data_IF_519138995658
#
_entry.id   IF_519138995658
#
_cell.length_a   1.000
_cell.length_b   1.000
_cell.length_c   1.000
_cell.angle_alpha   90.00
_cell.angle_beta   90.00
_cell.angle_gamma   90.00
#
_symmetry.space_group_name_H-M   'P 1'
#
loop_
_entity.id
_entity.type
_entity.pdbx_description
1 polymer ?
#
# COMPACT_ATOMS: atom_id res chain seq x y z
N UNK A 1 -3.77 -4.02 -33.24
CA UNK A 1 -3.15 -4.51 -32.32
C UNK A 1 -3.46 -5.21 -31.18
N UNK A 2 -3.56 -5.86 -30.54
CA UNK A 2 -4.78 -7.31 -29.48
C UNK A 2 -3.57 -6.86 -28.37
N UNK A 3 -4.74 -6.78 -27.38
CA UNK A 3 -4.47 -6.48 -25.62
C UNK A 3 -4.96 -7.37 -24.83
N UNK A 4 -4.09 -8.42 -24.15
CA UNK A 4 -4.64 -9.09 -23.42
C UNK A 4 -4.82 -8.30 -21.78
N UNK A 5 -5.58 -7.94 -21.14
CA UNK A 5 -5.76 -7.63 -19.73
C UNK A 5 -5.94 -9.03 -19.10
N UNK A 6 -5.17 -9.59 -18.63
CA UNK A 6 -5.07 -10.86 -18.09
C UNK A 6 -5.31 -11.18 -16.66
N UNK A 7 -5.05 -9.68 -15.72
CA UNK A 7 -5.43 -9.62 -14.76
C UNK A 7 -6.83 -8.91 -14.62
N UNK A 8 -7.43 -8.45 -15.78
CA UNK A 8 -8.50 -7.16 -15.52
C UNK A 8 -7.80 -6.03 -15.73
N UNK A 9 -8.93 -5.08 -16.38
CA UNK A 9 -8.83 -3.55 -16.57
C UNK A 9 -10.44 -3.52 -16.06
N UNK A 10 -10.38 -2.03 -15.77
CA UNK A 10 -12.10 -1.12 -15.44
C UNK A 10 -12.59 -1.33 -17.30
N UNK A 11 -14.10 -1.38 -16.77
CA UNK A 11 -14.98 -1.12 -18.12
C UNK A 11 -14.78 0.31 -19.01
N UNK A 12 -13.98 1.52 -18.13
CA UNK A 12 -13.48 2.41 -18.86
C UNK A 12 -12.19 2.17 -19.59
N UNK A 13 -11.26 1.41 -19.01
CA UNK A 13 -10.92 1.32 -20.23
C UNK A 13 -10.58 0.71 -21.54
N UNK A 14 -11.25 -0.61 -20.84
CA UNK A 14 -11.82 -1.69 -22.34
C UNK A 14 -12.37 -0.42 -23.19
N UNK A 15 -13.42 0.39 -22.53
CA UNK A 15 -14.33 1.86 -23.66
C UNK A 15 -12.94 2.21 -24.45
N UNK A 16 -12.20 2.82 -23.82
CA UNK A 16 -11.35 3.64 -24.07
C UNK A 16 -10.06 2.96 -25.29
N UNK A 17 -9.49 1.49 -25.27
CA UNK A 17 -8.76 1.58 -25.61
C UNK A 17 -9.74 0.75 -27.04
N UNK A 18 -11.00 0.10 -27.19
CA UNK A 18 -11.58 -0.09 -28.51
C UNK A 18 -12.20 1.16 -28.88
N UNK A 19 -12.57 2.24 -28.48
CA UNK A 19 -12.94 3.35 -28.86
C UNK A 19 -11.49 4.09 -29.72
N UNK A 20 -10.35 3.21 -29.10
CA UNK A 20 -9.37 3.68 -30.03
C UNK A 20 -8.89 2.75 -31.23
N UNK A 21 -9.88 1.99 -31.49
CA UNK A 21 -9.53 0.85 -32.68
C UNK A 21 -8.77 -0.66 -31.76
N UNK A 22 -8.49 -0.66 -30.57
CA UNK A 22 -7.58 -1.57 -30.19
C UNK A 22 -8.70 -2.56 -29.64
N UNK A 23 -8.37 -4.11 -29.87
CA UNK A 23 -9.02 -5.32 -30.04
C UNK A 23 -8.52 -5.51 -28.06
N UNK A 24 -9.49 -5.48 -26.94
CA UNK A 24 -9.43 -5.91 -25.90
C UNK A 24 -9.55 -7.40 -25.66
N UNK A 25 -8.43 -8.08 -25.17
CA UNK A 25 -9.13 -9.62 -24.73
C UNK A 25 -8.62 -9.79 -22.82
N UNK A 26 -10.26 -10.13 -22.22
CA UNK A 26 -10.23 -9.92 -20.74
C UNK A 26 -10.71 -11.15 -20.65
N UNK A 27 -10.34 -12.38 -20.87
CA UNK A 27 -10.30 -13.79 -20.73
C UNK A 27 -8.87 -14.41 -19.91
N UNK A 28 -9.23 -14.43 -18.58
CA UNK A 28 -8.18 -14.61 -17.63
C UNK A 28 -7.07 -15.89 -18.02
N UNK A 29 -5.93 -16.27 -18.30
CA UNK A 29 -5.10 -17.37 -19.01
C UNK A 29 -4.63 -17.67 -17.33
N UNK A 30 -4.04 -18.98 -17.20
CA UNK A 30 -3.57 -19.24 -15.93
C UNK A 30 -1.83 -19.28 -16.67
N UNK A 31 -0.98 -18.85 -15.96
CA UNK A 31 0.29 -18.54 -15.88
C UNK A 31 1.13 -19.57 -16.71
N UNK A 32 0.86 -20.82 -16.33
CA UNK A 32 1.32 -22.06 -17.78
C UNK A 32 0.97 -21.86 -18.83
N UNK A 33 -0.10 -21.16 -19.22
CA UNK A 33 -0.49 -21.57 -20.43
C UNK A 33 -0.61 -20.30 -21.45
N UNK A 34 0.07 -19.12 -20.38
CA UNK A 34 0.26 -18.25 -20.94
C UNK A 34 0.70 -17.43 -22.24
N UNK A 35 1.87 -18.25 -21.99
CA UNK A 35 2.96 -17.88 -23.43
C UNK A 35 2.70 -18.61 -24.65
N UNK A 36 1.82 -19.62 -24.39
CA UNK A 36 0.85 -20.19 -25.79
C UNK A 36 -0.34 -19.49 -25.90
N UNK A 37 -0.52 -19.01 -25.42
CA UNK A 37 -2.02 -17.70 -25.35
C UNK A 37 -1.84 -16.60 -26.30
N UNK A 38 -0.30 -15.91 -26.00
CA UNK A 38 0.09 -15.01 -26.22
C UNK A 38 0.30 -15.24 -27.44
N UNK A 39 0.87 -16.15 -28.27
CA UNK A 39 1.80 -16.23 -29.36
C UNK A 39 0.27 -16.75 -30.35
N UNK A 40 -0.37 -18.03 -29.59
CA UNK A 40 -1.44 -18.09 -30.61
C UNK A 40 -2.58 -16.99 -30.73
N UNK A 41 -2.43 -16.47 -30.17
CA UNK A 41 -3.92 -15.16 -30.52
C UNK A 41 -2.76 -13.58 -31.09
N UNK A 42 -1.62 -13.71 -31.10
CA UNK A 42 -0.64 -12.56 -31.82
C UNK A 42 -1.26 -11.37 -31.00
N UNK A 43 -0.74 -11.77 -29.75
CA UNK A 43 -1.06 -10.71 -28.38
C UNK A 43 0.28 -9.87 -28.01
N UNK A 44 -0.16 -8.07 -28.94
CA UNK A 44 0.89 -7.48 -28.69
C UNK A 44 1.45 -6.59 -27.36
N UNK A 45 0.20 -6.76 -26.60
CA UNK A 45 0.30 -5.87 -25.28
C UNK A 45 -0.33 -6.99 -24.25
N UNK A 46 0.74 -6.91 -22.70
CA UNK A 46 -0.06 -7.80 -22.04
C UNK A 46 -0.16 -6.52 -20.75
N UNK A 47 -1.10 -6.65 -20.24
CA UNK A 47 -1.85 -5.45 -19.11
C UNK A 47 -1.76 -7.34 -18.13
N UNK A 48 -1.21 -6.35 -16.67
CA UNK A 48 -1.26 -7.52 -15.61
C UNK A 48 -0.90 -6.36 -14.35
N UNK A 49 -1.80 -7.28 -13.23
CA UNK A 49 -1.49 -6.39 -11.98
C UNK A 49 -1.00 -7.21 -11.24
N UNK A 50 -1.47 -8.01 -9.81
CA UNK A 50 -0.83 -9.16 -9.19
C UNK A 50 -0.45 -10.04 -9.02
N UNK A 51 -1.44 -10.86 -9.70
CA UNK A 51 -1.81 -12.56 -10.32
C UNK A 51 -0.97 -12.58 -11.37
N UNK A 52 -0.75 -12.40 -12.66
CA UNK A 52 0.01 -12.11 -13.44
C UNK A 52 1.98 -11.53 -13.13
N UNK A 53 2.60 -12.87 -13.68
CA UNK A 53 3.96 -12.46 -13.30
C UNK A 53 4.55 -12.61 -15.29
N UNK A 54 5.52 -11.11 -15.84
CA UNK A 54 6.34 -11.31 -16.80
C UNK A 54 7.38 -10.87 -16.45
N UNK A 55 8.19 -12.21 -16.39
CA UNK A 55 9.35 -12.80 -16.21
C UNK A 55 10.31 -13.34 -17.48
N UNK A 56 11.88 -13.17 -17.19
CA UNK A 56 12.65 -13.42 -18.20
C UNK A 56 12.23 -14.86 -19.29
N UNK A 57 11.56 -15.51 -19.09
CA UNK A 57 11.23 -16.31 -19.35
C UNK A 57 10.16 -16.27 -20.49
N UNK A 58 8.94 -15.80 -19.74
CA UNK A 58 8.00 -15.17 -20.98
C UNK A 58 8.21 -14.50 -21.46
N UNK A 59 9.04 -13.03 -21.37
CA UNK A 59 9.58 -12.29 -22.56
C UNK A 59 10.41 -13.04 -23.71
N UNK A 60 10.83 -13.72 -23.21
CA UNK A 60 11.62 -14.23 -24.31
C UNK A 60 11.16 -15.12 -25.35
N UNK A 61 9.60 -16.19 -24.75
CA UNK A 61 9.40 -16.88 -25.13
C UNK A 61 7.94 -16.32 -25.92
N UNK A 62 7.73 -14.62 -26.00
CA UNK A 62 6.69 -14.55 -26.33
C UNK A 62 6.78 -13.10 -27.40
N UNK A 63 8.19 -13.23 -28.40
CA UNK A 63 8.61 -12.28 -29.51
C UNK A 63 7.76 -10.99 -30.03
N UNK A 64 6.30 -11.45 -29.90
CA UNK A 64 5.65 -11.03 -30.19
C UNK A 64 4.91 -9.95 -29.18
N UNK A 65 5.57 -9.54 -28.36
CA UNK A 65 5.00 -8.54 -27.29
C UNK A 65 5.97 -6.89 -28.01
N UNK A 66 5.16 -6.10 -27.52
CA UNK A 66 5.75 -4.80 -27.71
C UNK A 66 5.16 -4.27 -26.55
N UNK A 67 4.70 -4.32 -25.53
CA UNK A 67 4.85 -3.28 -24.56
C UNK A 67 4.15 -4.51 -23.00
N UNK A 68 4.55 -4.67 -21.98
CA UNK A 68 3.86 -4.47 -20.53
C UNK A 68 3.25 -3.91 -19.52
N UNK A 69 2.08 -3.47 -19.64
CA UNK A 69 1.76 -2.45 -18.64
C UNK A 69 1.06 -3.38 -17.28
N UNK A 70 1.40 -2.53 -15.93
CA UNK A 70 1.11 -3.00 -14.98
C UNK A 70 0.28 -1.75 -14.14
N UNK A 71 -1.16 -2.22 -14.47
CA UNK A 71 -2.62 -1.36 -13.49
C UNK A 71 -2.07 -1.62 -12.25
N UNK A 72 -0.84 -0.60 -11.73
CA UNK A 72 -0.66 0.00 -10.16
C UNK A 72 0.66 0.60 -10.21
N UNK A 73 1.03 0.64 -8.91
CA UNK A 73 1.98 1.30 -8.51
C UNK A 73 3.44 0.39 -9.11
N UNK A 74 3.61 -0.87 -7.98
CA UNK A 74 4.81 -1.27 -8.04
C UNK A 74 4.85 -2.16 -9.34
N UNK A 75 6.19 -2.42 -9.98
CA UNK A 75 6.46 -3.78 -10.46
C UNK A 75 6.92 -4.81 -10.67
N UNK A 76 6.77 -5.34 -9.23
CA UNK A 76 8.19 -6.39 -8.69
C UNK A 76 7.86 -7.73 -9.77
N UNK A 77 6.75 -7.52 -9.91
CA UNK A 77 5.94 -9.16 -10.70
C UNK A 77 6.62 -9.02 -11.94
N UNK A 78 7.25 -8.20 -12.30
CA UNK A 78 7.56 -7.67 -14.18
C UNK A 78 9.14 -7.30 -13.94
N UNK A 79 10.16 -8.37 -14.93
CA UNK A 79 11.33 -8.22 -15.27
C UNK A 79 11.83 -6.27 -16.03
N UNK A 80 11.65 -5.79 -15.28
CA UNK A 80 11.35 -4.36 -15.78
C UNK A 80 12.75 -4.19 -16.76
N UNK A 81 13.74 -3.93 -16.69
CA UNK A 81 15.31 -3.76 -17.02
C UNK A 81 15.17 -4.86 -18.23
N UNK A 82 14.89 -6.10 -17.55
CA UNK A 82 15.12 -7.29 -18.83
C UNK A 82 14.33 -6.88 -20.35
N UNK A 83 13.13 -6.26 -20.10
CA UNK A 83 12.16 -6.22 -20.61
C UNK A 83 12.33 -5.05 -21.26
N UNK A 84 12.86 -3.97 -21.19
CA UNK A 84 13.21 -2.73 -21.46
C UNK A 84 14.54 -3.36 -22.64
N UNK A 85 15.58 -4.46 -22.35
CA UNK A 85 17.07 -4.26 -22.83
C UNK A 85 16.93 -4.98 -24.08
N UNK A 86 15.37 -5.95 -24.43
CA UNK A 86 14.68 -6.47 -25.55
C UNK A 86 13.82 -5.78 -26.32
N UNK A 87 13.70 -4.27 -25.80
CA UNK A 87 13.27 -3.68 -26.73
C UNK A 87 11.95 -3.46 -26.38
N UNK A 88 10.63 -3.70 -25.69
CA UNK A 88 9.49 -3.29 -24.85
C UNK A 88 9.56 -2.60 -24.36
N UNK A 89 7.98 -1.80 -24.51
CA UNK A 89 7.91 -0.68 -23.29
C UNK A 89 7.40 -1.27 -21.96
N UNK A 90 8.08 -1.06 -20.99
CA UNK A 90 6.80 -1.15 -19.84
C UNK A 90 6.17 0.13 -18.76
N UNK A 91 4.94 0.00 -18.95
CA UNK A 91 4.21 1.24 -18.45
C UNK A 91 3.78 0.69 -16.61
N UNK A 92 2.97 1.82 -15.84
CA UNK A 92 2.56 1.35 -15.39
C UNK A 92 1.39 2.63 -14.82
N UNK A 93 0.63 2.55 -13.92
CA UNK A 93 -0.47 3.78 -13.21
C UNK A 93 0.56 4.29 -11.63
N UNK A 94 0.91 4.91 -11.67
CA UNK A 94 1.88 5.35 -10.61
C UNK A 94 1.00 6.39 -9.59
N UNK A 95 0.57 7.29 -10.17
CA UNK A 95 -0.50 7.84 -9.25
C UNK A 95 -2.07 7.34 -9.33
N UNK A 96 -2.31 6.68 -9.84
CA UNK A 96 -4.16 5.97 -9.73
C UNK A 96 -4.50 5.68 -8.26
N UNK A 97 -3.97 5.34 -7.62
CA UNK A 97 -4.06 4.49 -6.51
C UNK A 97 -3.47 5.36 -5.69
N UNK A 98 -2.62 6.38 -5.51
CA UNK A 98 -2.01 7.18 -4.12
C UNK A 98 -3.11 7.67 -3.06
N UNK A 99 -4.60 8.28 -3.31
CA UNK A 99 -5.38 8.68 -2.34
C UNK A 99 -6.12 7.30 -1.74
N UNK A 100 -6.28 6.31 -2.18
CA UNK A 100 -6.73 5.55 -1.71
C UNK A 100 -6.03 4.41 -0.96
N UNK A 101 -4.65 4.23 -1.14
CA UNK A 101 -3.89 3.65 0.13
C UNK A 101 -3.81 4.72 0.92
N UNK A 102 -3.88 6.09 0.73
CA UNK A 102 -3.46 7.37 1.95
C UNK A 102 -4.80 6.68 3.04
N UNK A 103 -6.06 6.77 2.47
CA UNK A 103 -7.26 6.89 2.81
C UNK A 103 -7.21 4.49 3.49
N UNK A 104 -6.49 4.24 3.09
CA UNK A 104 -6.50 2.66 4.18
C UNK A 104 -5.87 2.75 4.94
N UNK A 105 -4.27 3.93 5.44
CA UNK A 105 -4.01 3.83 6.05
C UNK A 105 -4.77 4.73 7.40
N UNK A 106 -5.43 5.57 7.08
CA UNK A 106 -5.95 6.11 7.95
C UNK A 106 -7.15 5.40 8.75
N UNK A 107 -7.69 4.29 7.84
CA UNK A 107 -8.77 3.36 8.25
C UNK A 107 -7.52 2.37 9.37
N UNK A 108 -6.77 1.95 9.15
CA UNK A 108 -5.86 1.63 10.27
C UNK A 108 -5.58 2.25 11.35
N UNK A 109 -5.26 3.31 11.39
CA UNK A 109 -4.98 4.38 12.12
C UNK A 109 -5.93 4.68 13.21
N UNK A 110 -7.48 4.94 12.72
CA UNK A 110 -8.61 5.50 13.31
C UNK A 110 -9.05 4.06 13.88
N UNK A 111 -8.68 2.73 13.15
CA UNK A 111 -9.19 1.80 13.91
C UNK A 111 -8.26 1.15 15.13
N UNK A 112 -6.97 1.88 14.55
CA UNK A 112 -6.14 1.27 15.68
C UNK A 112 -6.31 1.89 17.15
N UNK A 113 -6.45 3.41 17.13
CA UNK A 113 -6.32 4.46 18.73
C UNK A 113 -7.72 4.51 18.99
N UNK A 114 -8.83 4.08 18.14
CA UNK A 114 -10.01 3.51 19.18
C UNK A 114 -10.58 2.06 19.19
N UNK A 115 -9.42 1.19 19.09
CA UNK A 115 -9.80 -0.47 19.36
C UNK A 115 -10.96 -0.84 18.73
N UNK A 116 -11.29 -0.10 17.17
CA UNK A 116 -12.31 -0.62 16.45
C UNK A 116 -12.04 -2.10 15.91
N UNK A 117 -10.63 -2.50 15.18
CA UNK A 117 -10.72 -3.59 14.59
C UNK A 117 -10.69 -4.71 15.61
N UNK A 118 -10.77 -4.70 16.54
CA UNK A 118 -10.36 -5.42 17.68
C UNK A 118 -11.70 -5.59 18.62
N UNK A 119 -12.61 -4.65 18.66
CA UNK A 119 -14.36 -4.58 19.06
C UNK A 119 -15.06 -4.66 18.15
N UNK A 120 -14.56 -5.31 16.59
CA UNK A 120 -15.41 -6.05 16.21
C UNK A 120 -15.06 -6.94 15.82
N UNK A 121 -14.32 -8.02 16.80
CA UNK A 121 -13.85 -9.35 16.98
C UNK A 121 -14.10 -9.56 17.98
N UNK A 122 -14.55 -8.89 19.01
CA UNK A 122 -15.04 -9.20 20.60
C UNK A 122 -16.62 -8.89 20.57
N UNK A 123 -17.29 -7.76 19.83
CA UNK A 123 -18.91 -7.38 20.42
C UNK A 123 -19.60 -8.88 19.66
N UNK A 124 -19.70 -9.42 18.40
CA UNK A 124 -20.54 -10.53 17.89
C UNK A 124 -20.36 -11.61 18.85
N UNK A 125 -19.44 -11.68 19.98
CA UNK A 125 -18.98 -13.09 20.75
C UNK A 125 -19.24 -12.74 21.91
N UNK A 126 -18.90 -11.81 22.30
CA UNK A 126 -19.26 -11.39 24.06
C UNK A 126 -20.41 -10.27 24.46
N UNK A 127 -20.87 -9.36 23.05
CA UNK A 127 -21.57 -8.17 23.56
C UNK A 127 -22.74 -8.53 24.49
N UNK A 128 -23.41 -8.96 23.99
CA UNK A 128 -24.30 -9.65 24.97
C UNK A 128 -24.24 -9.98 26.58
N UNK A 129 -23.37 -10.25 27.14
CA UNK A 129 -23.33 -10.99 28.12
C UNK A 129 -22.08 -10.01 29.05
N UNK A 130 -21.34 -9.36 28.10
CA UNK A 130 -19.95 -9.07 28.89
C UNK A 130 -20.11 -7.25 28.15
N UNK A 131 -20.94 -6.71 28.16
CA UNK A 131 -20.72 -5.49 27.49
C UNK A 131 -19.82 -4.28 28.11
N UNK A 132 -20.54 -4.51 29.51
CA UNK A 132 -19.69 -3.44 30.64
C UNK A 132 -18.10 -3.65 31.30
N UNK A 133 -17.44 -4.68 30.78
CA UNK A 133 -16.42 -5.37 30.56
C UNK A 133 -15.54 -4.69 28.97
N UNK A 134 -16.40 -5.04 27.76
CA UNK A 134 -15.92 -4.20 26.51
C UNK A 134 -15.66 -3.10 26.56
N UNK A 135 -16.63 -2.17 27.01
CA UNK A 135 -17.27 -0.92 27.32
C UNK A 135 -15.62 -0.25 28.09
N UNK A 136 -15.37 -0.78 29.27
CA UNK A 136 -14.80 -0.75 30.09
C UNK A 136 -12.63 -0.67 29.59
N UNK A 137 -12.70 -1.99 28.73
CA UNK A 137 -11.37 -2.39 27.81
C UNK A 137 -11.25 -1.39 26.70
N UNK A 138 -12.42 -0.83 26.37
CA UNK A 138 -12.25 -0.08 24.99
C UNK A 138 -12.27 1.64 25.29
N UNK A 139 -12.55 2.07 26.94
CA UNK A 139 -12.27 3.12 26.86
C UNK A 139 -11.16 3.94 27.04
N UNK A 140 -9.84 3.48 26.79
CA UNK A 140 -8.54 3.79 26.75
C UNK A 140 -8.62 4.58 25.29
N UNK A 141 -9.34 5.13 24.44
CA UNK A 141 -8.75 5.20 23.02
C UNK A 141 -7.62 6.93 23.17
N UNK A 142 -7.76 7.10 22.05
CA UNK A 142 -6.91 8.35 21.32
C UNK A 142 -7.24 9.29 20.29
N UNK A 143 -7.34 10.47 20.33
CA UNK A 143 -7.08 11.39 19.33
C UNK A 143 -6.01 11.17 18.59
N UNK A 144 -6.26 11.67 16.99
CA UNK A 144 -4.97 11.78 15.67
C UNK A 144 -4.68 13.26 16.52
N UNK A 145 -5.72 14.38 16.51
CA UNK A 145 -5.20 15.52 16.77
C UNK A 145 -4.24 15.37 17.73
N UNK A 146 -2.87 16.91 17.28
CA UNK A 146 -2.26 17.40 18.02
C UNK A 146 -1.35 16.37 17.93
N UNK A 147 -1.08 14.98 17.36
CA UNK A 147 -0.23 13.80 17.38
C UNK A 147 0.87 14.08 16.71
N UNK A 148 1.85 13.41 16.26
CA UNK A 148 3.04 13.59 15.18
C UNK A 148 2.57 12.39 14.19
N UNK A 149 2.65 12.72 13.09
CA UNK A 149 2.58 11.33 12.05
C UNK A 149 4.17 11.21 11.58
N UNK A 150 5.13 10.21 11.61
CA UNK A 150 6.10 9.80 10.89
C UNK A 150 5.70 9.69 9.05
N UNK A 151 5.83 10.13 8.61
CA UNK A 151 6.12 9.44 7.26
C UNK A 151 7.24 9.01 6.23
N UNK A 152 7.72 7.97 6.47
CA UNK A 152 9.13 7.41 5.50
C UNK A 152 8.40 6.90 3.84
N UNK A 153 9.23 7.53 2.92
CA UNK A 153 8.81 7.95 1.83
C UNK A 153 8.05 8.60 1.69
N UNK A 154 7.99 9.62 1.02
CA UNK A 154 7.58 11.48 0.77
C UNK A 154 7.09 11.43 -0.62
N UNK A 155 7.01 9.92 -1.52
CA UNK A 155 6.46 10.70 -2.79
C UNK A 155 5.48 10.60 -3.00
N UNK A 156 4.45 10.14 -3.76
CA UNK A 156 3.03 10.41 -4.00
C UNK A 156 1.99 9.85 -2.91
N UNK A 157 2.10 8.59 -2.52
CA UNK A 157 1.49 8.02 -1.52
C UNK A 157 1.38 8.84 -0.30
N UNK A 158 2.51 8.83 0.51
CA UNK A 158 2.98 10.00 1.27
C UNK A 158 2.65 11.45 1.53
N UNK A 159 2.90 11.84 0.45
CA UNK A 159 1.94 13.09 0.11
C UNK A 159 0.14 13.09 0.26
N UNK A 160 -0.33 12.28 -0.51
CA UNK A 160 -1.47 11.77 -0.01
C UNK A 160 -1.75 11.83 1.41
N UNK A 161 -1.11 10.78 2.03
CA UNK A 161 -1.13 10.73 3.78
C UNK A 161 -1.23 12.00 4.38
N UNK A 162 -0.29 12.42 3.88
CA UNK A 162 0.10 14.36 4.77
C UNK A 162 -1.15 14.91 4.35
N UNK A 163 -1.46 14.97 3.47
CA UNK A 163 -3.15 15.97 3.02
C UNK A 163 -4.01 15.20 4.03
N UNK A 164 -4.32 14.04 4.16
CA UNK A 164 -4.92 13.60 5.26
C UNK A 164 -4.78 13.64 6.54
N UNK A 165 -3.69 13.81 6.93
CA UNK A 165 -3.32 14.14 8.52
C UNK A 165 -3.14 15.03 8.79
N UNK A 166 -3.02 16.44 7.78
CA UNK A 166 -2.97 17.96 8.23
C UNK A 166 -4.42 18.21 8.33
N UNK A 167 -5.39 17.42 7.37
CA UNK A 167 -6.62 17.78 7.69
C UNK A 167 -7.40 17.01 8.88
N UNK A 168 -6.49 15.96 9.92
CA UNK A 168 -6.86 15.62 11.01
C UNK A 168 -6.42 16.17 12.37
N UNK A 169 -5.62 17.69 11.76
CA UNK A 169 -4.51 18.19 13.10
C UNK A 169 -3.56 17.67 13.47
N UNK A 170 -3.05 16.76 12.69
CA UNK A 170 -1.47 15.55 13.22
C UNK A 170 -0.21 16.92 12.98
N UNK A 171 0.62 16.70 13.37
CA UNK A 171 2.17 17.78 13.12
C UNK A 171 2.53 16.11 12.16
N UNK A 172 2.89 16.77 11.09
CA UNK A 172 3.82 15.57 9.80
C UNK A 172 4.72 16.02 9.87
N UNK A 173 6.12 14.78 10.07
CA UNK A 173 7.06 14.83 9.97
C UNK A 173 7.40 13.76 8.84
N UNK A 174 8.21 14.53 7.77
CA UNK A 174 8.56 13.11 6.56
C UNK A 174 10.15 13.01 6.51
N UNK A 175 10.64 11.61 5.96
CA UNK A 175 12.06 11.43 5.64
C UNK A 175 11.65 10.88 4.24
N UNK A 176 12.83 11.19 3.09
CA UNK A 176 12.94 10.71 1.88
C UNK A 176 14.40 10.72 1.58
N UNK A 177 14.93 10.03 0.94
CA UNK A 177 16.57 10.23 0.24
C UNK A 177 16.31 10.65 -1.15
N UNK A 178 15.51 11.61 -1.86
CA UNK A 178 15.37 12.76 -2.89
C UNK A 178 14.59 13.78 -2.80
N UNK A 179 14.04 13.25 -1.95
CA UNK A 179 13.11 14.69 -1.74
C UNK A 179 12.99 15.68 -0.20
N UNK A 180 14.14 16.79 -0.68
CA UNK A 180 14.13 17.59 0.35
C UNK A 180 12.96 18.28 1.07
N UNK A 181 12.32 18.95 0.55
CA UNK A 181 10.99 19.64 0.61
C UNK A 181 10.05 19.29 -0.49
N UNK A 182 8.20 19.11 0.05
CA UNK A 182 7.51 19.24 -0.50
C UNK A 182 6.44 20.40 -0.14
N UNK A 183 5.77 20.89 -1.34
CA UNK A 183 4.58 21.87 -1.21
C UNK A 183 3.12 20.70 -0.81
N UNK A 184 2.66 20.80 0.07
CA UNK A 184 1.17 19.74 0.30
C UNK A 184 -0.03 20.89 0.55
N UNK A 185 -1.03 20.59 -0.81
CA UNK A 185 -1.93 21.71 -0.67
C UNK A 185 -3.18 20.68 -0.14
N UNK A 186 -3.71 21.48 0.27
CA UNK A 186 -5.35 20.86 0.75
C UNK A 186 -6.11 22.00 -0.37
N UNK A 187 -7.08 20.89 -1.00
CA UNK A 187 -7.77 20.98 -1.84
C UNK A 187 -9.40 21.26 -1.30
N UNK A 188 -10.04 22.13 -1.28
CA UNK A 188 -11.60 22.31 -0.03
C UNK A 188 -12.48 22.62 -1.54
N UNK A 189 -13.43 21.20 -1.22
CA UNK A 189 -14.55 21.80 -2.22
C UNK A 189 -14.97 22.58 -2.60
N UNK A 190 -15.10 23.68 -2.07
CA UNK A 190 -15.54 25.16 -2.07
C UNK A 190 -14.90 26.02 -2.49
N UNK A 191 -13.76 25.30 -3.40
CA UNK A 191 -12.36 26.13 -4.46
C UNK A 191 -11.46 26.62 -3.38
N UNK A 192 -11.68 26.71 -1.64
CA UNK A 192 -10.49 27.25 -1.25
C UNK A 192 -9.60 25.98 -1.39
N UNK A 193 -7.83 26.65 -1.25
CA UNK A 193 -6.69 25.90 -1.10
C UNK A 193 -6.27 26.36 -0.06
N UNK A 194 -5.25 25.56 0.84
CA UNK A 194 -3.86 25.53 1.72
C UNK A 194 -3.00 24.88 1.37
N UNK A 195 -1.69 25.82 1.16
CA UNK A 195 -0.75 24.90 1.06
C UNK A 195 0.47 25.27 2.33
N UNK A 196 1.16 24.09 2.49
CA UNK A 196 1.90 23.71 3.88
C UNK A 196 3.13 22.89 3.01
N UNK A 197 3.96 23.55 3.57
CA UNK A 197 5.93 23.31 3.20
C UNK A 197 6.03 22.03 4.19
N UNK A 198 6.70 20.90 3.87
CA UNK A 198 6.82 20.02 4.82
C UNK A 198 8.12 19.84 4.15
N UNK A 199 9.57 20.07 4.89
CA UNK A 199 10.86 19.66 4.90
C UNK A 199 11.22 18.50 5.43
N UNK A 200 11.70 17.45 4.75
CA UNK A 200 12.35 16.10 5.19
C UNK A 200 13.22 16.48 5.98
N UNK A 201 13.62 15.10 7.06
CA UNK A 201 14.33 15.15 8.01
C UNK A 201 15.28 13.57 8.17
N UNK A 202 16.28 13.50 8.43
CA UNK A 202 16.96 12.37 8.79
C UNK A 202 16.03 10.74 9.11
N UNK A 203 16.10 10.01 9.29
CA UNK A 203 14.90 9.21 9.53
C UNK A 203 14.95 8.47 10.86
N UNK A 204 16.06 8.75 11.65
CA UNK A 204 16.60 8.78 12.95
C UNK A 204 15.55 10.02 14.02
N UNK A 205 15.78 10.91 13.43
CA UNK A 205 15.25 11.76 13.77
C UNK A 205 13.46 11.74 13.87
N UNK A 206 12.87 11.45 12.44
CA UNK A 206 11.55 11.09 12.43
C UNK A 206 10.88 10.45 13.74
N UNK A 207 11.93 8.62 13.82
CA UNK A 207 11.57 7.47 14.41
C UNK A 207 11.23 8.62 16.04
N UNK A 208 12.42 9.15 16.39
CA UNK A 208 12.47 9.52 17.85
C UNK A 208 11.43 10.17 18.10
N UNK A 209 10.63 11.42 16.96
CA UNK A 209 9.51 12.70 16.99
C UNK A 209 8.38 11.80 17.12
N UNK A 210 7.76 10.41 16.27
CA UNK A 210 6.58 10.01 15.70
C UNK A 210 5.60 9.29 16.76
N UNK A 211 4.21 9.67 16.88
CA UNK A 211 3.60 9.06 17.33
C UNK A 211 2.85 8.01 16.84
N UNK A 212 2.86 8.03 15.44
CA UNK A 212 3.03 6.76 14.43
C UNK A 212 3.80 7.17 13.61
N UNK A 213 3.76 5.59 12.88
CA UNK A 213 4.78 5.97 11.60
C UNK A 213 4.25 5.10 10.39
N UNK A 214 4.60 5.66 9.04
CA UNK A 214 3.68 4.88 8.06
C UNK A 214 4.81 4.80 7.23
N UNK A 215 5.04 3.83 6.54
CA UNK A 215 6.09 3.57 5.03
C UNK A 215 5.38 3.54 3.87
N UNK A 216 6.30 4.56 2.87
CA UNK A 216 5.94 4.15 1.23
C UNK A 216 6.70 4.41 0.36
N UNK A 217 7.71 3.27 0.64
CA UNK A 217 9.16 3.02 0.02
C UNK A 217 8.77 1.82 -0.68
N UNK A 218 9.50 1.20 -1.87
CA UNK A 218 9.14 0.50 -2.56
C UNK A 218 10.37 -0.80 -1.91
N UNK A 219 10.15 -2.23 -2.60
CA UNK A 219 10.48 -2.76 -2.22
C UNK A 219 12.42 -2.87 -1.70
N UNK A 220 13.02 -3.31 -0.44
CA UNK A 220 14.01 -3.31 -0.27
C UNK A 220 14.63 -4.24 -0.03
N UNK A 221 16.12 -4.40 -0.14
CA UNK A 221 16.74 -5.39 0.72
C UNK A 221 16.98 -5.54 2.17
N UNK A 222 17.04 -4.87 3.17
CA UNK A 222 16.86 -4.99 4.21
C UNK A 222 15.67 -4.25 5.06
N UNK A 223 15.49 -4.54 6.31
CA UNK A 223 14.42 -3.87 6.60
C UNK A 223 14.90 -2.53 7.21
N UNK A 224 13.84 -1.47 6.75
CA UNK A 224 13.31 -0.17 7.28
C UNK A 224 13.31 -0.18 8.66
N UNK A 225 12.28 -0.57 8.94
CA UNK A 225 12.14 -0.45 10.45
C UNK A 225 12.39 -2.24 11.19
N UNK A 226 13.61 -2.25 11.82
CA UNK A 226 13.63 -3.73 12.35
C UNK A 226 14.19 -3.37 13.32
N UNK A 227 14.20 -4.09 15.02
CA UNK A 227 14.70 -3.88 16.11
C UNK A 227 15.24 -3.21 16.46
N UNK A 228 16.43 -2.38 15.94
CA UNK A 228 17.22 -1.30 16.30
C UNK A 228 15.85 0.20 16.07
N UNK A 229 15.38 0.34 15.08
CA UNK A 229 14.53 1.22 14.89
C UNK A 229 13.71 1.47 15.60
N UNK A 230 12.50 0.41 16.02
CA UNK A 230 11.95 0.24 16.70
C UNK A 230 12.02 0.33 18.35
N UNK A 231 13.12 0.21 18.87
CA UNK A 231 13.52 0.07 19.96
C UNK A 231 13.95 1.98 20.23
N UNK A 232 13.81 3.08 18.81
CA UNK A 232 14.30 4.04 19.32
C UNK A 232 12.83 4.84 19.09
N UNK A 233 11.76 4.29 18.88
CA UNK A 233 10.46 4.97 18.98
C UNK A 233 9.77 5.18 20.20
N UNK A 234 9.15 6.67 20.01
CA UNK A 234 8.03 6.33 21.56
C UNK A 234 7.53 5.46 22.33
N UNK A 235 7.62 5.19 23.33
CA UNK A 235 6.76 4.28 24.35
C UNK A 235 5.27 3.89 23.67
N UNK A 236 4.56 3.16 23.10
CA UNK A 236 3.16 3.57 23.45
C UNK A 236 3.19 4.13 21.63
N UNK A 237 4.68 4.35 20.73
CA UNK A 237 4.13 4.32 19.10
C UNK A 237 3.38 3.17 18.52
N UNK A 238 2.85 3.95 17.44
CA UNK A 238 2.03 2.71 16.29
C UNK A 238 2.65 3.01 15.14
N UNK A 239 2.78 1.72 13.98
CA UNK A 239 3.25 1.19 13.03
C UNK A 239 2.15 1.00 11.81
N UNK A 240 2.13 1.10 10.59
CA UNK A 240 1.38 1.27 9.63
C UNK A 240 1.99 0.81 8.12
N UNK A 241 2.02 -0.55 7.97
CA UNK A 241 2.66 -0.75 6.50
C UNK A 241 1.55 -1.24 5.56
N UNK A 242 1.31 -0.29 4.49
CA UNK A 242 0.92 -0.48 3.38
C UNK A 242 1.36 0.53 2.28
N UNK A 243 2.81 -0.44 2.21
CA UNK A 243 3.78 -0.68 1.54
C UNK A 243 4.42 -1.51 0.32
N UNK A 244 4.73 -2.34 0.99
CA UNK A 244 5.73 -3.74 0.34
C UNK A 244 5.88 -4.62 1.80
N UNK A 245 5.79 -6.02 1.97
CA UNK A 245 6.07 -6.86 2.78
C UNK A 245 7.90 -6.83 2.99
N UNK A 246 8.69 -6.91 4.19
CA UNK A 246 9.76 -7.06 4.27
C UNK A 246 10.14 -5.57 4.30
N UNK A 247 9.67 -4.52 4.40
CA UNK A 247 10.24 -3.10 4.90
C UNK A 247 10.26 -3.19 6.31
N UNK A 248 9.40 -3.84 6.93
CA UNK A 248 9.38 -3.90 8.66
C UNK A 248 9.44 -5.30 9.48
N UNK A 249 10.75 -5.59 9.67
CA UNK A 249 11.01 -6.80 10.68
C UNK A 249 9.99 -7.22 11.35
N UNK A 250 8.76 -8.18 10.65
CA UNK A 250 7.46 -8.64 11.06
C UNK A 250 7.99 -9.22 12.57
N UNK A 251 8.87 -10.10 13.19
CA UNK A 251 9.61 -10.70 13.94
C UNK A 251 9.54 -9.97 15.08
N UNK A 252 10.42 -8.56 15.33
CA UNK A 252 10.75 -7.73 16.33
C UNK A 252 9.55 -7.15 15.99
N UNK A 253 8.53 -6.52 15.49
CA UNK A 253 7.14 -5.75 15.28
C UNK A 253 6.28 -6.54 16.38
N UNK A 254 6.09 -7.98 16.03
CA UNK A 254 5.38 -8.89 17.26
C UNK A 254 6.00 -8.75 19.04
N UNK A 255 7.70 -9.17 18.45
CA UNK A 255 7.67 -8.52 20.20
C UNK A 255 7.67 -7.34 20.90
N UNK A 256 8.02 -6.30 19.78
CA UNK A 256 7.68 -4.91 20.51
C UNK A 256 5.81 -4.70 20.72
N UNK A 257 5.25 -5.05 20.10
CA UNK A 257 4.03 -5.22 20.41
C UNK A 257 3.36 -6.23 21.51
N UNK A 258 3.84 -7.24 22.04
CA UNK A 258 3.45 -8.00 23.24
C UNK A 258 4.42 -7.42 24.28
N UNK A 259 5.92 -6.81 24.29
CA UNK A 259 6.02 -6.16 25.13
C UNK A 259 5.15 -5.16 25.74
N UNK A 260 4.64 -4.07 24.99
CA UNK A 260 3.42 -2.74 24.96
C UNK A 260 4.51 -1.94 24.32
N UNK A 261 6.12 -2.44 24.14
CA UNK A 261 6.74 -0.82 23.69
C UNK A 261 6.31 -0.21 22.23
N UNK A 262 5.08 -0.72 21.79
CA UNK A 262 4.11 -0.47 20.21
C UNK A 262 2.72 -0.55 21.28
N UNK A 263 2.00 0.14 21.06
CA UNK A 263 0.55 -0.08 20.82
C UNK A 263 -0.17 -0.83 20.45
N UNK A 264 0.08 -0.62 18.72
CA UNK A 264 -0.30 -1.47 17.72
C UNK A 264 0.44 -0.98 16.63
N UNK A 265 -0.37 -2.31 15.51
CA UNK A 265 0.21 -2.06 14.24
C UNK A 265 -1.03 -2.07 12.99
N UNK A 266 -0.66 -1.57 11.85
CA UNK A 266 -1.70 -1.44 10.80
C UNK A 266 -1.09 -2.64 9.57
N UNK A 267 -1.26 -3.58 9.08
CA UNK A 267 -0.78 -4.44 8.13
C UNK A 267 -1.73 -4.09 7.05
N UNK A 268 -1.15 -4.03 5.63
CA UNK A 268 -2.00 -4.02 4.80
C UNK A 268 -0.98 -4.93 4.00
N UNK A 269 0.25 -5.58 4.25
CA UNK A 269 1.45 -5.94 3.33
C UNK A 269 2.33 -6.71 4.05
N UNK A 270 2.59 -8.25 3.53
CA UNK A 270 3.63 -9.08 4.74
C UNK A 270 4.98 -9.71 4.05
N UNK A 271 5.66 -9.65 5.09
CA UNK A 271 7.06 -10.43 4.40
C UNK A 271 6.56 -11.45 3.51
N UNK A 272 5.88 -12.51 4.06
CA UNK A 272 5.01 -13.70 2.97
C UNK A 272 3.85 -13.75 2.56
N UNK A 273 3.93 -13.50 1.58
CA UNK A 273 2.69 -13.18 0.43
C UNK A 273 2.70 -14.80 -0.60
N UNK A 274 1.28 -15.25 -0.74
CA UNK A 274 0.26 -14.87 0.01
C UNK A 274 -0.18 -15.94 1.64
N UNK A 275 0.60 -16.16 1.90
CA UNK A 275 0.81 -17.01 3.41
C UNK A 275 1.26 -16.07 4.41
N UNK A 276 0.74 -15.60 4.84
CA UNK A 276 1.54 -14.48 6.04
C UNK A 276 2.05 -15.20 7.62
N UNK A 277 2.87 -15.09 7.92
CA UNK A 277 3.24 -15.55 9.19
C UNK A 277 1.78 -15.63 10.08
N UNK A 278 1.35 -16.96 10.83
CA UNK A 278 0.24 -16.73 11.94
C UNK A 278 0.80 -15.82 12.95
N UNK A 279 1.56 -15.90 13.48
CA UNK A 279 2.38 -15.43 15.00
C UNK A 279 1.53 -13.59 14.56
N UNK A 280 1.96 -13.31 13.04
CA UNK A 280 1.12 -12.25 12.68
C UNK A 280 -0.49 -11.60 12.90
N UNK A 281 -0.63 -12.69 12.16
CA UNK A 281 -2.63 -13.01 11.81
C UNK A 281 -3.26 -13.01 13.50
N UNK A 282 -2.75 -14.11 13.96
CA UNK A 282 -3.24 -14.03 15.14
C UNK A 282 -3.47 -12.88 16.75
N UNK A 283 -2.12 -12.08 16.06
CA UNK A 283 -2.29 -10.65 17.32
C UNK A 283 -3.28 -9.96 17.15
N UNK A 284 -4.18 -9.57 18.33
CA UNK A 284 -4.97 -8.98 18.53
C UNK A 284 -4.85 -7.33 18.56
N UNK A 285 -3.43 -7.28 18.89
CA UNK A 285 -2.91 -5.65 18.21
C UNK A 285 -2.62 -5.27 16.87
N UNK A 286 -3.16 -6.21 15.72
CA UNK A 286 -2.69 -5.79 14.45
C UNK A 286 -3.93 -5.83 13.52
N UNK A 287 -4.47 -5.07 13.78
CA UNK A 287 -5.10 -4.46 12.07
C UNK A 287 -4.66 -5.12 10.84
N UNK A 288 -5.47 -5.96 10.44
CA UNK A 288 -4.95 -6.83 9.22
C UNK A 288 -5.96 -5.90 7.58
N UNK A 289 -5.58 -5.83 6.62
CA UNK A 289 -5.78 -6.23 5.27
C UNK A 289 -5.16 -6.82 4.54
N UNK A 290 -5.75 -7.58 3.25
CA UNK A 290 -5.10 -8.44 2.56
C UNK A 290 -4.74 -7.92 1.09
N UNK A 291 -3.81 -6.80 1.62
CA UNK A 291 -3.26 -5.71 0.18
C UNK A 291 -4.42 -5.25 -0.68
N UNK A 292 -4.90 -4.76 -0.14
CA UNK A 292 -5.95 -3.87 -1.12
C UNK A 292 -5.45 -2.27 -0.71
N UNK A 293 -4.78 -1.99 -0.41
CA UNK A 293 -4.40 -0.66 -0.63
C UNK A 293 -4.58 0.10 -1.93
N UNK A 294 -4.59 -0.43 -3.15
CA UNK A 294 -4.71 0.27 -4.44
C UNK A 294 -6.66 -0.63 -4.70
N UNK A 295 -7.32 -1.29 -3.68
CA UNK A 295 -8.51 -2.01 -4.67
C UNK A 295 -9.82 -0.82 -3.97
N UNK A 296 -9.74 0.11 -4.60
CA UNK A 296 -11.09 1.00 -4.54
C UNK A 296 -11.77 1.09 -5.85
N UNK A 297 -13.07 1.27 -6.03
CA UNK A 297 -13.34 1.23 -7.29
C UNK A 297 -13.06 2.14 -8.29
N UNK A 298 -12.74 3.81 -7.60
CA UNK A 298 -12.30 5.12 -8.07
C UNK A 298 -10.49 4.88 -8.65
N UNK A 299 -9.75 3.88 -7.87
CA UNK A 299 -8.40 3.96 -8.50
C UNK A 299 -8.80 2.79 -9.34
N UNK A 300 -9.86 1.56 -9.15
CA UNK A 300 -9.68 0.96 -10.34
C UNK A 300 -10.23 1.58 -12.36
N UNK A 301 -10.82 2.62 -11.67
CA UNK A 301 -11.38 3.49 -13.19
C UNK A 301 -10.11 3.79 -13.46
N UNK A 302 -9.37 5.21 -12.85
CA UNK A 302 -8.19 5.65 -12.79
C UNK A 302 -7.22 4.78 -13.26
N UNK A 303 -7.08 3.54 -12.96
CA UNK A 303 -6.04 2.45 -13.78
C UNK A 303 -6.44 2.44 -14.88
N UNK A 304 -7.75 1.87 -15.27
CA UNK A 304 -8.12 1.87 -16.71
C UNK A 304 -7.96 2.54 -17.58
#
# INVERSE_FOLDING_TARGET
>A
MKVLANDGVSQSGIDALTNAGIEVITTKVAQEQLVNYINENNISVLLVRSATTARKALIDACPGLKIIGRGGVGMDNIDVTYAREKGLSVINTPAASSSSVAELVFAHLFGGVRYLYDSNRNMPLDGDTRFKDLKKNYAKGSELRGKTIGIIGFGRIGREVAKIALGCGMKVIASDNYVDTANITLDFFDGQKVTLEVKTKPIDELIQQSDFITLHVPAQKQYVIGKGQIAKMKDGAAIINAARGGVIDEVALIEALESGKLSFAGLDTFEKEPTPAVKVLMSHKVSLSPHIGAATNEAQDRIG
#
